data_IF_879842118601
#
_entry.id   IF_879842118601
#
_cell.length_a   1.000
_cell.length_b   1.000
_cell.length_c   1.000
_cell.angle_alpha   90.00
_cell.angle_beta   90.00
_cell.angle_gamma   90.00
#
_symmetry.space_group_name_H-M   'P 1'
#
loop_
_entity.id
_entity.type
_entity.pdbx_description
1 polymer ?
#
# COMPACT_ATOMS: atom_id res chain seq x y z
N UNK A 1 10.80 -13.90 12.25
CA UNK A 1 11.03 -12.27 11.80
C UNK A 1 10.53 -12.66 9.90
N UNK A 2 10.55 -13.21 9.18
CA UNK A 2 10.28 -13.51 7.76
C UNK A 2 9.04 -13.29 7.50
N UNK A 3 7.59 -13.00 8.40
CA UNK A 3 6.36 -12.84 8.30
C UNK A 3 6.13 -11.55 8.44
N UNK A 4 6.93 -10.62 9.43
CA UNK A 4 6.23 -9.13 10.17
C UNK A 4 5.91 -8.62 9.26
N UNK A 5 6.16 -8.51 7.97
CA UNK A 5 5.04 -7.28 7.14
C UNK A 5 3.92 -7.39 6.73
N UNK A 6 3.55 -8.97 6.40
CA UNK A 6 2.81 -9.80 5.92
C UNK A 6 1.70 -9.37 6.87
N UNK A 7 2.10 -10.14 8.23
CA UNK A 7 1.58 -9.71 9.82
C UNK A 7 1.06 -8.92 10.04
N UNK A 8 1.66 -7.76 9.89
CA UNK A 8 1.67 -6.10 10.39
C UNK A 8 0.18 -5.76 9.52
N UNK A 9 0.65 -5.86 7.67
CA UNK A 9 -0.91 -5.98 6.60
C UNK A 9 -1.86 -6.01 7.37
N UNK A 10 -2.00 -7.80 7.75
CA UNK A 10 -3.27 -8.00 8.03
C UNK A 10 -3.41 -7.61 9.32
N UNK A 11 -3.23 -6.88 10.01
CA UNK A 11 -3.54 -6.68 11.06
C UNK A 11 -4.08 -5.12 11.03
N UNK A 12 -3.30 -4.63 9.87
CA UNK A 12 -3.41 -3.09 9.30
C UNK A 12 -5.22 -2.85 8.79
N UNK A 13 -5.26 -3.87 7.89
CA UNK A 13 -6.76 -4.90 6.78
C UNK A 13 -8.06 -4.96 7.83
N UNK A 14 -7.13 -5.74 9.56
CA UNK A 14 -8.39 -6.30 10.15
C UNK A 14 -8.78 -5.08 11.13
N UNK A 15 -8.09 -3.76 11.83
CA UNK A 15 -8.14 -2.79 12.11
C UNK A 15 -9.29 -2.01 11.41
N UNK A 16 -8.67 -1.64 9.83
CA UNK A 16 -9.28 -0.66 8.80
C UNK A 16 -10.96 -1.12 8.92
N UNK A 17 -10.96 -2.86 8.68
CA UNK A 17 -12.35 -2.92 8.41
C UNK A 17 -13.41 -3.24 10.11
N UNK A 18 -12.38 -3.20 11.04
CA UNK A 18 -13.04 -3.29 12.68
C UNK A 18 -13.35 -1.48 12.86
N UNK A 19 -12.75 -0.59 12.23
CA UNK A 19 -13.22 1.23 12.04
C UNK A 19 -14.34 1.21 11.59
N UNK A 20 -14.52 0.55 10.42
CA UNK A 20 -15.55 1.00 9.41
C UNK A 20 -16.72 0.42 10.12
N UNK A 21 -16.56 -0.96 10.39
CA UNK A 21 -17.87 -1.41 11.53
C UNK A 21 -18.02 -1.08 12.49
N UNK A 22 -17.11 -0.36 13.66
CA UNK A 22 -17.53 0.69 14.65
C UNK A 22 -18.41 2.01 14.40
N UNK A 23 -17.79 2.16 13.08
CA UNK A 23 -18.04 3.72 12.49
C UNK A 23 -19.94 4.01 12.38
N UNK A 24 -20.14 2.68 11.67
CA UNK A 24 -21.49 2.67 11.40
C UNK A 24 -22.73 2.31 12.94
N UNK A 25 -21.95 1.00 13.64
CA UNK A 25 -22.17 1.12 14.71
C UNK A 25 -22.74 2.68 15.71
N UNK A 26 -21.68 3.43 15.81
CA UNK A 26 -21.73 4.76 16.18
C UNK A 26 -22.51 5.49 15.44
N UNK A 27 -22.83 5.55 13.77
CA UNK A 27 -23.69 6.76 13.50
C UNK A 27 -25.09 5.92 13.60
N UNK A 28 -25.33 4.33 13.66
CA UNK A 28 -26.94 4.06 14.12
C UNK A 28 -27.38 4.76 15.40
N UNK A 29 -26.16 4.06 16.44
CA UNK A 29 -26.73 5.15 18.10
C UNK A 29 -26.39 6.44 17.86
N UNK A 30 -26.22 7.80 17.36
CA UNK A 30 -25.94 8.94 17.22
C UNK A 30 -26.99 9.53 17.24
N UNK A 31 -27.94 9.14 16.28
CA UNK A 31 -29.51 9.22 16.08
C UNK A 31 -30.36 9.28 18.19
N UNK A 32 -30.22 8.15 18.62
CA UNK A 32 -30.85 8.24 19.83
C UNK A 32 -29.87 9.09 20.89
N UNK A 33 -29.05 8.88 21.25
CA UNK A 33 -27.79 9.79 21.75
C UNK A 33 -27.99 11.31 21.94
N UNK A 34 -28.00 11.78 20.46
CA UNK A 34 -28.41 13.21 20.09
C UNK A 34 -29.62 13.47 20.48
N UNK A 35 -30.78 13.07 20.34
CA UNK A 35 -32.14 13.58 20.16
C UNK A 35 -32.53 14.55 21.08
N UNK A 36 -31.77 13.82 22.71
CA UNK A 36 -32.22 14.65 23.79
C UNK A 36 -31.84 16.64 23.59
N UNK A 37 -30.38 16.22 23.11
CA UNK A 37 -29.71 17.62 23.40
C UNK A 37 -30.42 18.48 22.00
N UNK A 38 -30.70 17.35 20.44
CA UNK A 38 -31.08 18.60 19.57
C UNK A 38 -32.37 19.18 19.58
N UNK A 39 -33.33 18.39 20.56
CA UNK A 39 -34.84 19.33 21.29
C UNK A 39 -33.83 20.83 22.18
N UNK A 40 -33.59 20.01 22.92
CA UNK A 40 -32.74 21.26 23.94
C UNK A 40 -32.60 22.62 22.92
N UNK A 41 -31.50 22.49 22.08
CA UNK A 41 -30.38 23.32 20.93
C UNK A 41 -32.02 23.79 20.38
N UNK A 42 -33.16 23.45 19.89
CA UNK A 42 -34.31 23.56 18.95
C UNK A 42 -35.02 25.13 20.28
N UNK A 43 -35.28 24.28 21.63
CA UNK A 43 -36.03 25.09 22.28
C UNK A 43 -35.51 26.34 22.59
N UNK A 44 -34.08 26.74 22.72
CA UNK A 44 -33.30 27.68 23.48
C UNK A 44 -33.25 28.32 22.13
N UNK A 45 -33.31 28.12 20.97
CA UNK A 45 -33.48 28.68 19.70
C UNK A 45 -34.68 29.23 19.22
N UNK A 46 -35.83 28.51 19.56
CA UNK A 46 -36.92 29.09 19.37
C UNK A 46 -37.08 30.51 20.62
N UNK A 47 -36.89 30.04 21.95
CA UNK A 47 -36.81 31.30 23.01
C UNK A 47 -35.93 32.04 22.60
N UNK A 48 -34.74 32.02 22.02
CA UNK A 48 -33.73 33.02 21.55
C UNK A 48 -34.30 34.00 20.94
N UNK A 49 -35.19 33.24 19.70
CA UNK A 49 -35.51 34.17 18.08
C UNK A 49 -37.12 34.43 18.59
N UNK A 50 -37.76 34.63 19.68
CA UNK A 50 -39.10 35.19 20.39
C UNK A 50 -38.90 36.53 20.78
N UNK A 51 -38.74 37.76 20.21
CA UNK A 51 -38.55 38.89 20.66
C UNK A 51 -39.56 39.77 21.67
N UNK A 52 -41.14 39.15 21.52
CA UNK A 52 -41.59 38.98 23.14
C UNK A 52 -41.00 38.79 24.33
N UNK A 53 -40.76 37.30 24.16
CA UNK A 53 -39.79 36.67 25.85
C UNK A 53 -38.91 37.73 25.93
N UNK A 54 -37.87 38.16 24.94
CA UNK A 54 -36.79 39.02 25.10
C UNK A 54 -37.34 40.36 25.72
N UNK A 55 -38.23 40.68 25.00
CA UNK A 55 -38.77 42.23 25.38
C UNK A 55 -39.15 42.38 26.93
N UNK A 56 -40.03 41.47 27.32
CA UNK A 56 -40.71 41.31 28.73
C UNK A 56 -39.76 40.96 29.66
N UNK A 57 -38.88 40.68 29.13
CA UNK A 57 -37.70 40.13 30.32
C UNK A 57 -37.75 39.22 30.91
N UNK A 58 -38.17 38.35 30.28
CA UNK A 58 -38.37 36.60 30.74
C UNK A 58 -37.35 35.76 30.33
N UNK A 59 -36.67 36.72 29.36
CA UNK A 59 -35.42 35.81 29.22
C UNK A 59 -34.45 36.54 29.25
N UNK A 60 -32.99 35.99 29.71
CA UNK A 60 -31.70 36.67 29.68
C UNK A 60 -30.95 36.35 28.65
N UNK A 61 -30.97 36.94 27.27
CA UNK A 61 -29.91 36.75 26.14
C UNK A 61 -28.72 35.96 26.88
N UNK A 62 -27.83 37.06 27.54
CA UNK A 62 -26.65 36.25 27.74
C UNK A 62 -26.47 34.80 28.30
N UNK A 63 -27.71 34.72 29.33
CA UNK A 63 -27.79 33.43 29.92
C UNK A 63 -27.75 32.03 28.91
N UNK A 64 -29.02 32.58 28.05
CA UNK A 64 -29.69 31.67 27.24
C UNK A 64 -28.67 31.32 26.16
N UNK A 65 -27.45 31.81 26.04
CA UNK A 65 -26.36 31.94 24.42
C UNK A 65 -25.26 31.36 25.63
N UNK A 66 -25.19 31.48 26.78
CA UNK A 66 -23.95 30.52 27.26
C UNK A 66 -24.51 29.17 27.86
N UNK A 67 -25.94 28.91 28.15
CA UNK A 67 -26.34 27.56 27.72
C UNK A 67 -26.47 26.59 26.58
N UNK A 68 -27.01 27.49 25.58
CA UNK A 68 -26.63 27.08 24.12
C UNK A 68 -25.37 26.58 24.04
N UNK A 69 -24.42 27.29 24.21
CA UNK A 69 -22.72 26.78 24.23
C UNK A 69 -22.44 25.32 24.97
N UNK A 70 -22.89 25.72 26.12
CA UNK A 70 -22.77 24.65 26.94
C UNK A 70 -23.49 23.17 26.36
N UNK A 71 -24.71 23.10 26.29
CA UNK A 71 -25.15 22.12 24.99
C UNK A 71 -24.78 21.59 23.78
N UNK A 72 -24.19 22.58 23.16
CA UNK A 72 -23.20 22.07 22.02
C UNK A 72 -21.48 21.57 22.23
N UNK A 73 -21.03 22.35 23.37
CA UNK A 73 -20.02 21.89 23.41
C UNK A 73 -20.28 20.06 24.08
N UNK A 74 -21.33 19.81 24.90
CA UNK A 74 -21.62 18.84 25.13
C UNK A 74 -22.41 17.66 24.24
N UNK A 75 -22.91 17.63 23.59
CA UNK A 75 -23.46 17.44 22.29
C UNK A 75 -21.83 17.07 21.40
N UNK A 76 -21.15 18.16 21.33
CA UNK A 76 -19.61 17.37 20.93
C UNK A 76 -18.30 16.54 21.33
N UNK A 77 -18.55 16.55 22.49
CA UNK A 77 -18.08 15.81 23.39
C UNK A 77 -18.58 14.52 23.88
N UNK A 78 -20.03 14.03 23.40
CA UNK A 78 -20.77 13.07 23.12
C UNK A 78 -20.51 11.99 21.95
N UNK A 79 -20.45 12.68 20.30
CA UNK A 79 -19.86 12.62 19.73
C UNK A 79 -18.35 12.17 19.20
N UNK A 80 -17.52 12.72 20.23
CA UNK A 80 -16.22 12.06 20.00
C UNK A 80 -16.13 11.35 20.66
N UNK A 81 -16.59 11.36 22.29
CA UNK A 81 -16.77 9.98 22.96
C UNK A 81 -17.53 8.44 21.91
N UNK A 82 -18.35 9.01 21.13
CA UNK A 82 -18.67 8.17 20.37
C UNK A 82 -17.64 7.44 18.85
N UNK A 83 -17.32 7.99 18.42
CA UNK A 83 -16.19 7.67 17.62
C UNK A 83 -14.64 7.78 17.86
N UNK A 84 -14.47 8.29 18.95
CA UNK A 84 -12.89 7.39 19.00
C UNK A 84 -12.52 6.36 19.00
N UNK A 85 -13.34 5.13 19.84
CA UNK A 85 -12.63 4.03 19.05
C UNK A 85 -12.45 3.74 17.73
N UNK A 86 -13.27 4.17 16.81
CA UNK A 86 -12.91 4.01 15.15
C UNK A 86 -11.63 5.02 14.81
N UNK A 87 -11.83 6.44 15.37
CA UNK A 87 -10.25 7.04 14.80
C UNK A 87 -9.61 6.23 15.38
N UNK A 88 -9.48 5.82 16.85
CA UNK A 88 -8.08 4.74 17.28
C UNK A 88 -8.10 3.40 16.15
N UNK A 89 -8.97 2.75 15.94
CA UNK A 89 -8.33 1.60 15.19
C UNK A 89 -8.13 2.14 13.60
N UNK A 90 -8.39 3.43 13.25
CA UNK A 90 -7.94 3.92 11.83
C UNK A 90 -6.90 4.18 12.08
N UNK A 91 -6.44 5.19 13.11
CA UNK A 91 -4.81 5.55 13.44
C UNK A 91 -4.36 4.19 13.70
N UNK A 92 -4.29 3.57 14.42
CA UNK A 92 -3.59 1.93 14.24
C UNK A 92 -3.36 1.27 12.82
N UNK A 93 -4.26 1.31 12.15
CA UNK A 93 -4.43 0.41 11.08
C UNK A 93 -3.36 1.19 10.28
N UNK A 94 -3.56 2.61 10.22
CA UNK A 94 -2.44 3.59 9.19
C UNK A 94 -0.98 3.42 9.30
N UNK A 95 -0.43 3.25 11.28
CA UNK A 95 0.65 3.24 11.92
C UNK A 95 1.25 1.83 11.64
N UNK A 96 0.29 0.50 11.32
CA UNK A 96 0.22 -0.48 10.81
C UNK A 96 1.12 -1.26 9.43
N UNK A 97 0.18 -0.04 8.26
CA UNK A 97 0.57 -0.12 6.63
C UNK A 97 2.06 0.63 6.76
N UNK A 98 2.03 2.00 7.62
CA UNK A 98 3.58 2.59 7.71
C UNK A 98 4.67 1.98 7.67
N UNK A 99 4.55 0.94 9.18
CA UNK A 99 5.40 0.60 9.10
C UNK A 99 5.73 -0.94 8.75
N UNK A 100 4.86 -1.46 8.19
CA UNK A 100 4.75 -2.58 6.93
C UNK A 100 5.82 -2.21 6.13
N UNK A 101 4.95 -0.91 4.90
CA UNK A 101 5.96 -0.78 3.65
C UNK A 101 7.17 0.02 4.13
N UNK A 102 7.56 0.27 5.20
CA UNK A 102 8.94 0.70 5.40
C UNK A 102 9.81 -0.42 5.66
N UNK A 103 9.45 -1.72 6.21
CA UNK A 103 10.08 -2.92 5.81
C UNK A 103 10.45 -3.46 4.81
N UNK A 104 8.83 -3.33 4.13
CA UNK A 104 8.91 -4.15 2.39
C UNK A 104 10.22 -3.25 1.97
N UNK A 105 10.30 -2.03 1.63
CA UNK A 105 10.95 -0.93 0.93
C UNK A 105 12.80 -1.31 1.49
N UNK A 106 13.19 -1.32 2.97
CA UNK A 106 14.37 -1.56 2.64
C UNK A 106 14.63 -3.38 2.61
N UNK A 107 13.79 -3.90 2.75
CA UNK A 107 14.17 -5.15 1.92
C UNK A 107 14.16 -5.32 0.45
N UNK A 108 13.62 -4.09 -0.08
CA UNK A 108 13.70 -4.27 -1.87
C UNK A 108 15.03 -3.83 -2.28
N UNK A 109 15.72 -2.28 -1.27
CA UNK A 109 16.44 -2.04 -1.36
C UNK A 109 17.73 -2.78 -1.15
N UNK A 110 17.46 -3.89 0.15
CA UNK A 110 18.64 -4.89 0.27
C UNK A 110 19.00 -5.78 -0.93
N UNK A 111 17.69 -6.25 -1.82
CA UNK A 111 17.66 -7.12 -2.76
C UNK A 111 18.32 -6.37 -3.74
N UNK A 112 17.75 -5.15 -3.82
CA UNK A 112 18.29 -3.92 -5.09
C UNK A 112 19.66 -4.06 -4.95
N UNK A 113 20.59 -4.02 -4.08
CA UNK A 113 21.85 -3.47 -3.95
C UNK A 113 22.56 -4.99 -3.94
N UNK A 114 22.15 -5.89 -3.55
CA UNK A 114 22.61 -7.56 -3.52
C UNK A 114 22.39 -7.93 -5.05
N UNK A 115 21.23 -7.43 -6.22
CA UNK A 115 21.83 -7.93 -7.20
C UNK A 115 22.77 -6.61 -7.94
N UNK A 116 22.59 -5.83 -7.40
CA UNK A 116 23.77 -4.74 -8.74
C UNK A 116 24.86 -5.61 -8.05
N UNK A 117 25.53 -5.26 -6.91
CA UNK A 117 26.95 -6.50 -6.82
C UNK A 117 27.28 -7.74 -7.66
N UNK A 118 26.16 -8.30 -7.32
CA UNK A 118 26.17 -9.92 -8.15
C UNK A 118 26.29 -9.07 -9.75
N UNK A 119 25.78 -8.21 -10.33
CA UNK A 119 25.66 -7.85 -11.62
C UNK A 119 27.38 -7.66 -11.68
N UNK A 120 27.67 -6.68 -11.13
CA UNK A 120 28.92 -5.93 -10.97
C UNK A 120 30.03 -7.15 -11.75
N UNK A 121 30.47 -7.83 -9.96
CA UNK A 121 30.67 -9.09 -10.35
C UNK A 121 30.92 -10.27 -11.58
N UNK A 122 29.89 -10.39 -12.07
CA UNK A 122 29.77 -10.80 -13.14
C UNK A 122 30.01 -10.41 -14.29
N UNK A 123 29.80 -9.08 -14.69
CA UNK A 123 30.63 -8.10 -15.33
C UNK A 123 31.94 -8.16 -15.63
N UNK A 124 32.64 -7.99 -14.44
CA UNK A 124 34.06 -8.28 -13.70
C UNK A 124 34.56 -9.40 -14.58
N UNK A 125 34.12 -10.96 -14.11
CA UNK A 125 34.51 -12.00 -14.77
C UNK A 125 34.06 -11.85 -16.30
N UNK A 126 33.32 -11.44 -16.69
CA UNK A 126 33.21 -11.73 -18.49
C UNK A 126 33.90 -10.96 -19.15
N UNK A 127 34.35 -9.56 -18.50
CA UNK A 127 35.44 -8.83 -19.08
C UNK A 127 36.70 -9.41 -19.20
N UNK A 128 37.36 -10.23 -17.86
CA UNK A 128 38.68 -11.05 -17.79
C UNK A 128 38.61 -12.14 -18.59
N UNK A 129 37.43 -12.96 -18.97
CA UNK A 129 37.23 -14.02 -19.80
C UNK A 129 37.54 -13.59 -21.37
N UNK A 130 37.15 -11.96 -21.66
CA UNK A 130 36.96 -11.33 -22.83
C UNK A 130 38.06 -10.97 -23.00
N UNK A 131 39.03 -10.90 -22.22
CA UNK A 131 40.61 -10.41 -22.10
C UNK A 131 41.46 -11.15 -22.54
N UNK A 132 41.54 -12.58 -21.52
CA UNK A 132 42.29 -13.34 -22.19
C UNK A 132 41.79 -14.96 -23.13
N UNK A 133 40.59 -14.80 -23.61
CA UNK A 133 40.16 -15.77 -24.59
C UNK A 133 39.37 -15.50 -25.60
N UNK A 134 39.62 -14.11 -26.16
CA UNK A 134 38.85 -13.06 -26.80
C UNK A 134 37.16 -12.77 -27.17
N UNK A 135 36.95 -11.84 -27.34
CA UNK A 135 35.28 -11.77 -27.02
C UNK A 135 34.40 -12.74 -28.06
N UNK A 136 35.44 -13.13 -28.99
CA UNK A 136 34.02 -14.63 -29.87
C UNK A 136 34.23 -15.76 -28.66
N UNK A 137 34.97 -16.08 -28.26
CA UNK A 137 34.99 -17.34 -27.06
C UNK A 137 34.34 -16.89 -25.88
N UNK A 138 34.19 -15.86 -25.54
CA UNK A 138 33.36 -15.18 -24.27
C UNK A 138 31.89 -15.08 -24.54
N UNK A 139 31.56 -15.17 -25.98
CA UNK A 139 30.28 -14.80 -26.10
C UNK A 139 29.71 -16.63 -26.62
N UNK A 140 30.57 -17.33 -27.08
CA UNK A 140 30.33 -18.61 -27.34
C UNK A 140 30.35 -19.51 -25.83
N UNK A 141 30.33 -18.71 -24.99
CA UNK A 141 30.70 -19.48 -23.53
C UNK A 141 29.29 -19.12 -22.85
N UNK A 142 29.13 -17.40 -23.09
CA UNK A 142 28.37 -17.05 -22.87
C UNK A 142 26.72 -17.64 -22.75
N UNK A 143 26.31 -17.80 -24.55
CA UNK A 143 25.38 -18.56 -25.09
C UNK A 143 25.25 -19.75 -25.17
N UNK A 144 26.29 -20.77 -24.49
CA UNK A 144 26.21 -22.09 -24.17
C UNK A 144 26.04 -22.28 -25.79
N UNK A 145 26.97 -22.29 -26.71
CA UNK A 145 27.09 -22.71 -28.46
C UNK A 145 26.97 -24.31 -28.26
N UNK A 146 26.35 -25.16 -28.83
CA UNK A 146 26.87 -26.63 -29.22
C UNK A 146 26.51 -26.92 -30.34
N UNK A 147 27.45 -27.35 -30.76
CA UNK A 147 27.44 -28.24 -32.42
C UNK A 147 26.71 -29.18 -32.67
N UNK A 148 25.62 -28.82 -33.16
CA UNK A 148 24.80 -29.30 -33.97
C UNK A 148 25.09 -29.63 -35.42
N UNK A 149 25.03 -31.28 -36.00
CA UNK A 149 25.11 -32.04 -37.05
C UNK A 149 23.75 -31.75 -37.83
N UNK A 150 23.44 -31.10 -38.63
CA UNK A 150 22.40 -31.04 -39.48
C UNK A 150 23.03 -31.54 -41.11
N UNK A 151 22.47 -32.30 -41.26
CA UNK A 151 22.13 -33.02 -42.85
C UNK A 151 21.69 -31.51 -44.04
N UNK A 152 22.30 -30.92 -44.63
CA UNK A 152 21.98 -30.63 -45.95
C UNK A 152 22.04 -30.67 -46.91
N UNK A 153 21.25 -30.61 -47.76
CA UNK A 153 21.34 -31.32 -49.37
C UNK A 153 21.85 -30.43 -50.25
N UNK A 154 23.26 -30.36 -50.87
CA UNK A 154 23.84 -29.90 -51.76
C UNK A 154 23.25 -29.72 -53.34
N UNK A 155 23.55 -28.72 -53.43
CA UNK A 155 23.05 -28.39 -54.95
C UNK A 155 22.55 -29.54 -55.87
N UNK A 156 23.75 -30.71 -55.65
CA UNK A 156 23.62 -32.04 -56.89
C UNK A 156 22.89 -33.29 -55.66
N UNK A 157 21.75 -33.07 -55.10
CA UNK A 157 21.00 -33.66 -54.25
C UNK A 157 21.85 -35.02 -53.51
N UNK A 158 22.96 -34.70 -52.78
CA UNK A 158 23.54 -35.21 -52.06
C UNK A 158 23.50 -35.09 -50.68
N UNK A 159 23.60 -35.55 -49.50
CA UNK A 159 23.60 -35.23 -48.43
C UNK A 159 24.81 -34.78 -47.60
N UNK A 160 24.97 -34.12 -46.97
CA UNK A 160 25.91 -32.94 -47.09
C UNK A 160 26.32 -33.24 -45.20
N UNK A 161 27.37 -33.32 -44.41
CA UNK A 161 26.48 -33.12 -42.76
C UNK A 161 27.14 -31.87 -42.69
N UNK A 162 26.84 -30.95 -42.34
CA UNK A 162 27.68 -29.61 -41.59
C UNK A 162 27.02 -29.42 -40.44
N UNK A 163 28.32 -28.80 -39.02
CA UNK A 163 28.17 -28.83 -38.08
C UNK A 163 27.85 -27.21 -38.00
N UNK A 164 26.91 -26.87 -37.59
CA UNK A 164 26.10 -25.61 -37.34
C UNK A 164 26.22 -25.31 -35.48
N UNK A 165 27.03 -24.00 -35.39
CA UNK A 165 26.56 -23.86 -33.48
C UNK A 165 25.47 -23.52 -33.32
N UNK A 166 24.75 -23.95 -32.92
CA UNK A 166 23.51 -23.34 -31.93
C UNK A 166 23.23 -23.26 -30.70
N UNK A 167 22.74 -22.22 -30.62
CA UNK A 167 23.05 -21.21 -28.93
C UNK A 167 21.81 -22.39 -28.26
N UNK A 168 22.28 -22.86 -27.03
CA UNK A 168 21.63 -23.53 -26.19
C UNK A 168 20.74 -22.88 -25.70
N UNK A 169 20.67 -21.39 -25.34
CA UNK A 169 19.51 -20.08 -24.57
C UNK A 169 18.52 -20.32 -25.34
N UNK A 170 18.69 -20.49 -26.94
CA UNK A 170 17.82 -20.06 -27.85
C UNK A 170 16.30 -20.40 -27.62
N UNK A 171 15.74 -21.61 -26.36
CA UNK A 171 14.43 -21.89 -26.37
C UNK A 171 14.36 -21.12 -25.03
N UNK A 172 15.22 -21.05 -24.01
CA UNK A 172 14.81 -20.93 -22.47
C UNK A 172 13.56 -19.89 -22.36
N UNK A 173 12.72 -19.86 -21.76
CA UNK A 173 11.52 -18.73 -21.34
C UNK A 173 11.89 -17.31 -20.69
N UNK A 174 13.45 -17.21 -20.91
CA UNK A 174 14.66 -16.24 -20.17
C UNK A 174 15.17 -15.43 -21.56
N UNK A 175 14.73 -15.99 -22.68
CA UNK A 175 16.14 -15.41 -23.41
C UNK A 175 15.19 -14.34 -24.34
N UNK A 176 14.59 -14.10 -24.08
CA UNK A 176 13.91 -12.60 -24.47
C UNK A 176 14.31 -11.35 -23.61
N UNK A 177 14.37 -11.36 -22.56
CA UNK A 177 15.32 -10.51 -21.81
C UNK A 177 16.97 -9.97 -21.61
N UNK A 178 17.79 -10.66 -22.59
CA UNK A 178 19.03 -10.71 -23.18
C UNK A 178 19.19 -10.21 -24.56
#
# INVERSE_FOLDING_TARGET
KQHSPELLLGGAIACAVGAVAMTVVSTLKVKDKIAPQKKKIVKLKEELNDDNLIRNGEIDVQEHKHELTKVYAKTGWELTKLYTPSIVLLGTSIACMCGSHKIMRGRNMALAAAYASLSEVYNNYRSRVSDQLGKEVEDKIYHGTKKKKVIEKDENGKEVEKEIDVNENSGSQWSVLY
#
